data_IF_648153276104
#
_entry.id   IF_648153276104
#
_cell.length_a   1.000
_cell.length_b   1.000
_cell.length_c   1.000
_cell.angle_alpha   90.00
_cell.angle_beta   90.00
_cell.angle_gamma   90.00
#
_symmetry.space_group_name_H-M   'P 1'
#
loop_
_entity.id
_entity.type
_entity.pdbx_description
1 polymer ?
#
# COMPACT_ATOMS: atom_id res chain seq x y z
N UNK A 1 -29.90 9.55 17.56
CA UNK A 1 -29.52 8.31 16.48
C UNK A 1 -27.61 8.81 16.90
N UNK A 2 -27.35 7.91 16.73
CA UNK A 2 -25.54 7.92 16.35
C UNK A 2 -25.65 7.47 15.09
N UNK A 3 -24.78 7.76 14.15
CA UNK A 3 -24.69 8.18 13.43
C UNK A 3 -25.18 9.12 11.99
N UNK A 4 -25.75 10.12 12.69
CA UNK A 4 -26.24 11.27 11.72
C UNK A 4 -25.30 11.83 10.99
N UNK A 5 -25.79 12.64 9.81
CA UNK A 5 -24.97 13.39 9.27
C UNK A 5 -23.76 13.01 8.76
N UNK A 6 -23.18 11.57 9.13
CA UNK A 6 -21.53 11.39 8.53
C UNK A 6 -21.20 11.21 7.22
N UNK A 7 -20.50 11.40 6.41
CA UNK A 7 -20.19 12.22 5.21
C UNK A 7 -19.22 10.59 4.85
N UNK A 8 -18.52 10.32 3.89
CA UNK A 8 -17.91 9.95 3.40
C UNK A 8 -17.53 10.27 2.17
N UNK A 9 -15.78 10.20 1.98
CA UNK A 9 -15.51 9.83 0.25
C UNK A 9 -14.29 9.59 0.63
N UNK A 10 -14.13 8.15 -0.63
CA UNK A 10 -13.35 7.95 -0.39
C UNK A 10 -12.63 8.01 -2.21
N UNK A 11 -11.16 8.24 -2.31
CA UNK A 11 -10.53 8.65 -3.35
C UNK A 11 -9.13 7.56 -3.73
N UNK A 12 -8.62 7.23 -4.84
CA UNK A 12 -8.13 6.18 -4.98
C UNK A 12 -7.15 6.88 -6.13
N UNK A 13 -5.84 7.49 -6.90
CA UNK A 13 -5.21 7.72 -7.56
C UNK A 13 -4.24 6.83 -7.29
N UNK A 14 -3.74 5.94 -8.69
CA UNK A 14 -2.62 5.07 -8.83
C UNK A 14 -2.09 5.84 -10.10
N UNK A 15 -0.77 6.11 -10.01
CA UNK A 15 0.23 6.84 -10.83
C UNK A 15 1.44 5.72 -11.30
N UNK A 16 1.52 5.70 -12.60
CA UNK A 16 2.21 4.45 -13.25
C UNK A 16 3.56 4.54 -13.60
N UNK A 17 3.37 6.38 -13.22
CA UNK A 17 4.89 6.98 -13.89
C UNK A 17 5.15 8.06 -13.11
N UNK A 18 4.93 7.97 -11.91
CA UNK A 18 5.87 8.47 -10.91
C UNK A 18 7.18 9.02 -11.47
N UNK A 19 7.67 10.28 -11.50
CA UNK A 19 9.12 10.84 -11.34
C UNK A 19 10.12 10.25 -9.88
N UNK A 20 10.85 9.76 -9.67
CA UNK A 20 11.58 9.45 -8.87
C UNK A 20 11.88 10.20 -7.39
N UNK A 21 12.01 11.75 -8.41
CA UNK A 21 12.59 13.32 -7.82
C UNK A 21 11.25 13.53 -7.51
N UNK A 22 10.31 12.82 -7.39
CA UNK A 22 8.54 14.06 -6.73
C UNK A 22 8.44 13.35 -5.78
N UNK A 23 9.49 12.46 -4.84
CA UNK A 23 9.24 11.62 -3.39
C UNK A 23 10.17 12.13 -2.42
N UNK A 24 9.73 12.90 -2.11
CA UNK A 24 10.57 13.59 -0.87
C UNK A 24 10.75 13.39 0.42
N UNK A 25 11.32 13.20 0.83
CA UNK A 25 12.02 12.25 2.22
C UNK A 25 11.84 10.67 2.77
N UNK A 26 11.69 9.64 1.36
CA UNK A 26 12.00 8.85 1.47
C UNK A 26 13.20 8.09 1.37
N UNK A 27 13.60 6.85 1.79
CA UNK A 27 14.78 6.37 1.74
C UNK A 27 14.20 4.75 1.53
N UNK A 28 15.13 4.20 0.39
CA UNK A 28 14.49 2.61 0.11
C UNK A 28 15.28 1.61 0.83
N UNK A 29 14.36 1.48 2.14
CA UNK A 29 15.25 0.75 3.02
C UNK A 29 14.84 -0.85 3.09
N UNK A 30 14.36 -1.58 2.13
CA UNK A 30 13.65 -2.72 1.42
C UNK A 30 12.58 -3.31 2.51
N UNK A 31 11.74 -1.63 3.15
CA UNK A 31 11.06 -2.02 4.37
C UNK A 31 9.54 -2.71 3.81
N UNK A 32 9.03 -3.87 3.85
CA UNK A 32 7.77 -4.11 3.23
C UNK A 32 6.64 -3.61 4.25
N UNK A 33 6.87 -2.46 5.11
CA UNK A 33 5.69 -2.04 5.60
C UNK A 33 6.24 -0.40 6.37
N UNK A 34 5.47 0.45 6.56
CA UNK A 34 5.83 1.48 6.82
C UNK A 34 4.57 2.12 7.95
N UNK A 35 4.86 3.54 8.90
CA UNK A 35 3.96 3.94 9.80
C UNK A 35 4.11 5.21 10.12
N UNK A 36 3.39 6.09 10.03
CA UNK A 36 3.23 7.25 10.40
C UNK A 36 2.32 7.69 11.31
N UNK A 37 2.61 8.64 11.81
CA UNK A 37 1.53 9.48 12.49
C UNK A 37 1.68 11.01 12.38
N UNK A 38 0.60 11.93 12.89
CA UNK A 38 0.26 13.53 13.21
C UNK A 38 1.36 13.51 14.84
N UNK A 39 1.51 14.99 14.46
CA UNK A 39 2.32 15.09 16.09
C UNK A 39 1.88 14.93 17.22
N UNK A 40 0.89 15.20 17.35
CA UNK A 40 -0.03 14.33 18.47
C UNK A 40 -0.25 12.81 18.37
N UNK A 41 -0.10 12.22 17.75
CA UNK A 41 -0.21 10.90 17.55
C UNK A 41 -1.83 10.47 17.03
N UNK A 42 -2.76 11.19 16.87
CA UNK A 42 -4.17 11.38 16.98
C UNK A 42 -4.56 10.34 15.54
N UNK A 43 -3.80 10.93 14.34
CA UNK A 43 -4.45 10.15 12.87
C UNK A 43 -2.82 9.17 13.23
N UNK A 44 -2.99 8.15 12.74
CA UNK A 44 -2.11 7.02 12.41
C UNK A 44 -2.17 6.42 11.00
N UNK A 45 -1.47 6.61 9.99
CA UNK A 45 -1.22 5.63 9.03
C UNK A 45 -0.11 4.82 8.85
N UNK A 46 -0.60 3.54 8.47
CA UNK A 46 -0.22 2.29 7.88
C UNK A 46 -0.38 1.56 6.44
N UNK A 47 1.36 1.03 5.92
CA UNK A 47 0.87 0.54 4.78
C UNK A 47 2.05 -0.47 4.48
N UNK A 48 1.21 -2.11 3.97
CA UNK A 48 1.87 -2.74 4.20
C UNK A 48 2.02 -3.88 2.93
N UNK A 49 3.01 -4.10 2.37
CA UNK A 49 3.79 -4.75 1.13
C UNK A 49 3.43 -6.38 1.52
N UNK A 50 2.47 -6.90 1.40
CA UNK A 50 2.70 -8.12 1.55
C UNK A 50 2.00 -9.53 0.63
N UNK A 51 2.73 -10.68 0.50
CA UNK A 51 2.12 -11.40 -0.10
C UNK A 51 1.75 -11.09 -1.75
N UNK A 52 2.59 -9.80 -2.27
CA UNK A 52 2.27 -9.79 -3.35
C UNK A 52 0.60 -8.44 -3.61
N UNK A 53 0.35 -8.04 -2.36
CA UNK A 53 -0.83 -7.21 -1.93
C UNK A 53 -0.38 -5.64 -1.21
N UNK A 54 -0.97 -5.13 -1.66
CA UNK A 54 -0.89 -4.05 -0.39
C UNK A 54 -1.80 -3.50 0.49
N UNK A 55 -1.66 -3.22 1.88
CA UNK A 55 -2.88 -3.18 2.64
C UNK A 55 -2.84 -1.52 3.16
N UNK A 56 -3.37 -0.48 3.31
CA UNK A 56 -3.10 0.86 4.06
C UNK A 56 -4.24 0.89 4.91
N UNK A 57 -3.84 1.29 5.97
CA UNK A 57 -4.64 1.85 7.14
C UNK A 57 -4.56 3.40 7.63
N UNK A 58 -5.79 3.91 7.62
CA UNK A 58 -5.87 5.35 8.31
C UNK A 58 -6.59 5.30 9.26
N UNK A 59 -6.47 5.31 10.63
CA UNK A 59 -6.86 5.45 12.13
C UNK A 59 -7.13 6.77 12.56
N UNK A 60 -7.83 7.28 12.60
CA UNK A 60 -8.47 8.71 13.23
C UNK A 60 -9.20 8.67 14.33
N UNK A 61 -9.34 9.74 15.45
CA UNK A 61 -10.43 9.21 16.79
C UNK A 61 -11.48 8.78 16.24
N UNK A 62 -12.10 8.81 15.17
CA UNK A 62 -13.49 9.35 14.80
C UNK A 62 -13.51 8.24 13.56
N UNK A 63 -12.35 7.37 13.28
CA UNK A 63 -12.68 6.11 12.44
C UNK A 63 -11.77 5.90 11.95
N UNK A 64 -11.83 4.65 10.81
CA UNK A 64 -10.77 3.83 10.14
C UNK A 64 -11.53 4.14 8.86
N UNK A 65 -10.59 4.23 8.02
CA UNK A 65 -10.15 4.19 6.70
C UNK A 65 -8.96 2.72 6.34
N UNK A 66 -9.71 2.01 5.59
CA UNK A 66 -8.46 0.76 5.27
C UNK A 66 -8.56 0.79 3.18
N UNK A 67 -7.71 0.41 2.74
CA UNK A 67 -7.74 -0.21 1.71
C UNK A 67 -7.09 -0.74 1.21
N UNK A 68 -7.13 -2.02 0.93
CA UNK A 68 -6.43 -3.69 -0.09
C UNK A 68 -6.59 -3.51 -1.10
N UNK A 69 -5.59 -3.90 -1.71
CA UNK A 69 -4.71 -4.32 -3.20
C UNK A 69 -4.78 -5.43 -3.21
N UNK A 70 -5.56 -6.68 -3.27
CA UNK A 70 -5.21 -7.83 -3.86
C UNK A 70 -4.82 -8.41 -5.08
N UNK A 71 -3.37 -8.84 -5.48
CA UNK A 71 -3.24 -8.62 -6.64
C UNK A 71 -3.84 -10.24 -7.45
N UNK A 72 -3.94 -10.25 -8.54
CA UNK A 72 -4.71 -11.42 -9.56
C UNK A 72 -4.41 -12.92 -9.42
N UNK A 73 -4.47 -13.52 -9.01
CA UNK A 73 -4.17 -15.05 -8.65
C UNK A 73 -5.06 -15.33 -10.24
N UNK A 74 -4.21 -17.14 -10.16
CA UNK A 74 -4.71 -17.98 -11.49
C UNK A 74 -5.86 -18.06 -11.36
N UNK A 75 -6.53 -17.61 -10.07
CA UNK A 75 -8.52 -18.46 -9.74
C UNK A 75 -8.63 -16.98 -9.39
N UNK A 76 -8.64 -15.99 -9.55
CA UNK A 76 -8.85 -14.76 -9.12
C UNK A 76 -8.43 -13.36 -9.68
N UNK A 77 -9.40 -12.55 -10.36
CA UNK A 77 -9.02 -11.40 -10.34
C UNK A 77 -8.42 -10.21 -9.57
N UNK A 78 -7.55 -9.55 -9.91
CA UNK A 78 -7.11 -8.58 -8.42
C UNK A 78 -7.80 -7.54 -8.40
N UNK A 79 -8.01 -7.18 -7.29
CA UNK A 79 -9.03 -6.27 -6.37
C UNK A 79 -8.94 -5.15 -5.15
N UNK A 80 -9.44 -4.28 -5.98
CA UNK A 80 -8.84 -3.04 -4.98
C UNK A 80 -10.49 -2.90 -4.01
N UNK A 81 -10.24 -3.26 -2.75
CA UNK A 81 -11.01 -3.23 -1.71
C UNK A 81 -11.20 -1.91 -0.84
N UNK A 82 -12.11 -1.28 0.06
CA UNK A 82 -11.89 0.37 0.01
C UNK A 82 -12.98 -0.07 1.20
N UNK A 83 -12.63 0.09 2.15
CA UNK A 83 -13.32 0.48 3.92
C UNK A 83 -13.15 1.64 4.24
N UNK A 84 -14.27 2.17 4.83
CA UNK A 84 -14.37 3.81 5.89
C UNK A 84 -15.49 3.78 6.62
N UNK A 85 -14.91 2.93 7.96
CA UNK A 85 -15.97 3.04 9.07
C UNK A 85 -15.73 4.34 9.90
N UNK A 86 -16.93 5.00 10.14
CA UNK A 86 -16.94 6.44 10.86
C UNK A 86 -18.02 6.15 12.15
N UNK A 87 -17.77 6.85 12.89
CA UNK A 87 -18.18 6.68 14.37
C UNK A 87 -18.06 8.17 14.84
N UNK A 88 -19.56 8.00 15.80
CA UNK A 88 -19.81 9.30 16.20
C UNK A 88 -21.12 10.29 15.26
N UNK A 89 -21.50 11.56 15.23
CA UNK A 89 -22.45 12.05 14.47
C UNK A 89 -21.64 13.13 13.69
N UNK A 90 -22.16 13.58 12.71
CA UNK A 90 -22.22 14.72 12.16
C UNK A 90 -20.17 14.59 11.90
N UNK A 91 -19.92 13.61 11.27
CA UNK A 91 -18.32 13.24 10.63
C UNK A 91 -18.12 13.13 9.37
N UNK A 92 -17.65 14.19 9.03
CA UNK A 92 -17.13 13.65 7.42
C UNK A 92 -15.56 13.80 7.56
N UNK A 93 -15.49 12.53 6.90
CA UNK A 93 -14.21 11.88 7.19
C UNK A 93 -13.87 11.33 5.42
N UNK A 94 -13.11 12.21 4.70
CA UNK A 94 -12.45 12.01 3.91
C UNK A 94 -11.19 11.02 3.42
N UNK A 95 -10.93 9.84 2.85
CA UNK A 95 -9.80 9.15 2.74
C UNK A 95 -9.39 9.69 1.12
N UNK A 96 -7.92 10.18 0.74
CA UNK A 96 -7.55 10.49 -0.54
C UNK A 96 -6.26 9.86 -0.60
N UNK A 97 -5.78 8.30 -1.14
CA UNK A 97 -4.88 7.73 -1.26
C UNK A 97 -4.12 7.83 -2.76
N UNK A 98 -2.98 8.64 -2.55
CA UNK A 98 -2.00 8.53 -3.57
C UNK A 98 -1.13 7.44 -4.07
N UNK A 99 -1.44 6.53 -4.77
CA UNK A 99 -0.38 5.22 -4.97
C UNK A 99 0.85 5.21 -6.09
N UNK A 100 1.76 5.68 -5.97
CA UNK A 100 3.08 5.85 -6.96
C UNK A 100 3.57 4.55 -7.30
N UNK A 101 3.49 3.57 -7.86
CA UNK A 101 4.00 2.66 -8.36
C UNK A 101 4.94 2.95 -9.55
N UNK A 102 6.11 2.67 -9.15
CA UNK A 102 7.32 2.58 -9.82
C UNK A 102 7.86 0.99 -10.34
N UNK A 103 7.42 0.67 -11.43
CA UNK A 103 7.96 -0.90 -12.04
C UNK A 103 9.33 -0.42 -12.57
N UNK A 104 10.59 -0.68 -12.31
CA UNK A 104 11.87 -1.02 -12.87
C UNK A 104 11.90 -2.35 -13.37
N UNK A 105 12.21 -2.40 -14.78
CA UNK A 105 12.20 -4.03 -15.30
C UNK A 105 13.63 -4.48 -15.18
N UNK A 106 13.83 -5.52 -14.07
CA UNK A 106 15.09 -6.20 -13.78
C UNK A 106 15.74 -6.52 -15.16
N UNK A 107 17.34 -5.91 -15.89
CA UNK A 107 17.82 -6.15 -16.53
C UNK A 107 17.64 -7.37 -16.97
N UNK A 108 17.96 -7.88 -18.57
CA UNK A 108 18.44 -9.13 -18.57
C UNK A 108 19.67 -9.62 -17.67
N UNK A 109 20.91 -9.08 -17.87
CA UNK A 109 21.82 -9.36 -16.97
C UNK A 109 21.61 -9.53 -15.56
N UNK A 110 20.66 -8.90 -14.70
CA UNK A 110 20.33 -8.65 -13.27
C UNK A 110 19.41 -10.85 -13.21
N UNK A 111 18.73 -10.78 -14.17
CA UNK A 111 17.64 -12.07 -14.22
C UNK A 111 18.82 -13.10 -14.39
N UNK A 112 19.58 -12.97 -15.32
CA UNK A 112 20.75 -14.32 -15.82
C UNK A 112 21.54 -14.55 -14.35
N UNK A 113 21.94 -13.19 -13.62
CA UNK A 113 23.00 -13.73 -12.61
C UNK A 113 21.91 -14.21 -11.66
N UNK A 114 20.62 -14.02 -11.00
CA UNK A 114 19.78 -14.65 -10.21
C UNK A 114 19.77 -16.23 -10.66
N UNK A 115 19.44 -15.92 -12.02
CA UNK A 115 19.17 -17.42 -12.56
C UNK A 115 20.35 -18.82 -12.46
N UNK A 116 21.90 -18.17 -12.44
CA UNK A 116 22.88 -18.76 -12.34
C UNK A 116 23.01 -19.07 -11.29
N UNK A 117 22.75 -18.31 -10.20
CA UNK A 117 22.57 -18.37 -8.73
C UNK A 117 21.88 -19.45 -8.23
N UNK A 118 20.79 -19.67 -9.00
CA UNK A 118 19.88 -20.57 -8.20
C UNK A 118 20.04 -21.91 -9.10
N UNK A 119 20.82 -22.18 -10.25
CA UNK A 119 21.07 -23.27 -10.93
C UNK A 119 22.31 -23.75 -9.66
N UNK A 120 23.32 -22.63 -9.53
CA UNK A 120 24.12 -23.04 -8.40
C UNK A 120 23.99 -23.48 -7.74
N UNK A 121 22.73 -23.40 -6.63
CA UNK A 121 22.46 -23.89 -5.62
C UNK A 121 21.21 -24.96 -5.46
N UNK A 122 21.21 -25.13 -6.47
CA UNK A 122 20.37 -27.00 -6.88
C UNK A 122 21.56 -27.60 -7.04
N UNK A 123 22.57 -27.09 -7.57
CA UNK A 123 23.71 -28.30 -8.11
C UNK A 123 24.69 -28.20 -7.09
N UNK A 124 24.51 -27.73 -5.94
CA UNK A 124 25.19 -27.61 -4.73
C UNK A 124 24.33 -28.65 -3.91
N UNK A 125 22.89 -29.19 -3.54
CA UNK A 125 21.70 -29.99 -3.13
C UNK A 125 22.46 -31.47 -4.04
N UNK A 126 22.68 -31.73 -4.85
CA UNK A 126 22.69 -33.17 -5.01
C UNK A 126 24.21 -33.62 -5.11
#
# INVERSE_FOLDING_TARGET
MAGNGNLGTNQALIDFDASPGSLTGGSYNNATSAVASNANGSVKASVTLANGGISIALQTPNGIATQTIAPASAQQAGMIAQLLQIAGNNQQVANQLQLHLQTQQMSASMLRQIGVLQALQNSVRR
#
